data_IF_730321010278
#
_entry.id   IF_730321010278
#
_cell.length_a   1.000
_cell.length_b   1.000
_cell.length_c   1.000
_cell.angle_alpha   90.00
_cell.angle_beta   90.00
_cell.angle_gamma   90.00
#
_symmetry.space_group_name_H-M   'P 1'
#
loop_
_entity.id
_entity.type
_entity.pdbx_description
1 polymer ?
#
# COMPACT_ATOMS: atom_id res chain seq x y z
N UNK A 1 11.73 -14.79 -4.88
CA UNK A 1 10.98 -14.09 -4.41
C UNK A 1 11.13 -13.61 -3.24
N UNK A 2 12.06 -13.02 -2.80
CA UNK A 2 12.66 -12.43 -1.16
C UNK A 2 10.79 -11.86 -0.14
N UNK A 3 11.37 -12.38 0.55
CA UNK A 3 9.40 -11.98 1.83
C UNK A 3 9.64 -10.44 1.58
N UNK A 4 8.74 -9.50 1.37
CA UNK A 4 8.82 -8.72 1.67
C UNK A 4 9.23 -8.42 3.18
N UNK A 5 10.06 -7.33 3.47
CA UNK A 5 10.38 -6.54 4.67
C UNK A 5 9.48 -6.08 5.39
N UNK A 6 9.32 -6.64 6.84
CA UNK A 6 8.19 -6.08 7.47
C UNK A 6 8.51 -4.52 7.45
N UNK A 7 6.90 -3.96 7.48
CA UNK A 7 7.28 -2.31 7.51
C UNK A 7 8.43 -1.45 8.24
N UNK A 8 8.87 -0.94 8.32
CA UNK A 8 10.34 -0.52 9.22
C UNK A 8 9.60 0.85 10.03
N UNK A 9 8.44 1.14 9.44
CA UNK A 9 7.84 2.39 10.93
C UNK A 9 6.02 2.37 11.30
N UNK A 10 6.20 1.78 12.17
CA UNK A 10 4.79 1.41 12.97
C UNK A 10 3.91 3.27 12.92
N UNK A 11 5.30 4.41 13.03
CA UNK A 11 4.47 5.47 13.05
C UNK A 11 3.66 6.42 11.83
N UNK A 12 4.13 5.64 10.54
CA UNK A 12 3.12 5.82 9.75
C UNK A 12 1.53 5.19 9.93
N UNK A 13 1.65 4.40 10.46
CA UNK A 13 0.06 4.37 10.68
C UNK A 13 -0.44 4.92 11.32
N UNK A 14 -0.01 5.93 12.47
CA UNK A 14 -0.25 6.49 13.48
C UNK A 14 -0.57 7.75 12.76
N UNK A 15 0.08 8.24 11.54
CA UNK A 15 -0.09 9.41 11.25
C UNK A 15 -1.29 9.68 9.88
N UNK A 16 -1.24 8.10 9.55
CA UNK A 16 -2.72 8.10 8.58
C UNK A 16 -3.76 8.11 9.72
N UNK A 17 -4.00 7.86 10.51
CA UNK A 17 -5.16 7.64 11.23
C UNK A 17 -5.59 9.37 11.76
N UNK A 18 -4.20 9.69 12.02
CA UNK A 18 -4.48 11.68 12.87
C UNK A 18 -4.86 12.19 11.62
N UNK A 19 -4.59 11.60 9.98
CA UNK A 19 -5.03 12.37 8.68
C UNK A 19 -6.58 12.60 8.86
N UNK A 20 -7.28 10.87 9.27
CA UNK A 20 -8.40 10.47 8.68
C UNK A 20 -9.21 11.31 10.09
N UNK A 21 -8.53 11.24 11.02
CA UNK A 21 -9.76 12.01 12.41
C UNK A 21 -9.52 13.45 11.94
N UNK A 22 -8.72 13.62 11.01
CA UNK A 22 -8.75 15.74 10.79
C UNK A 22 -9.71 15.56 9.57
N UNK A 23 -10.09 14.73 8.81
CA UNK A 23 -10.86 14.63 7.64
C UNK A 23 -12.40 14.65 8.31
N UNK A 24 -12.34 13.20 9.31
CA UNK A 24 -13.91 13.08 10.25
C UNK A 24 -14.20 14.41 10.91
N UNK A 25 -13.52 14.75 11.37
CA UNK A 25 -13.52 16.52 11.98
C UNK A 25 -13.72 17.05 11.09
N UNK A 26 -13.33 17.94 9.87
CA UNK A 26 -13.64 18.74 8.68
C UNK A 26 -15.45 18.03 8.52
N UNK A 27 -15.63 17.21 7.71
CA UNK A 27 -16.80 16.40 7.67
C UNK A 27 -17.72 16.44 8.49
N UNK A 28 -17.52 16.26 9.86
CA UNK A 28 -17.88 16.52 11.12
C UNK A 28 -18.54 17.87 10.86
N UNK A 29 -17.86 18.98 11.14
CA UNK A 29 -18.33 20.21 11.16
C UNK A 29 -19.05 21.14 9.69
N UNK A 30 -18.83 20.19 8.70
CA UNK A 30 -19.41 20.32 7.50
C UNK A 30 -20.94 20.39 7.73
N UNK A 31 -21.32 19.04 8.22
CA UNK A 31 -22.54 18.08 8.73
C UNK A 31 -23.15 19.16 9.46
N UNK A 32 -22.59 19.86 10.69
CA UNK A 32 -23.02 20.85 11.64
C UNK A 32 -23.78 21.95 11.28
N UNK A 33 -23.12 22.16 10.03
CA UNK A 33 -23.21 23.75 9.33
C UNK A 33 -24.42 23.17 8.54
N UNK A 34 -25.08 22.09 8.40
CA UNK A 34 -25.78 22.04 7.41
C UNK A 34 -26.97 21.99 8.29
N UNK A 35 -27.88 22.83 8.44
CA UNK A 35 -29.42 23.01 8.85
C UNK A 35 -30.28 22.00 8.27
N UNK A 36 -30.96 21.07 9.45
CA UNK A 36 -31.40 19.75 9.35
C UNK A 36 -32.70 20.68 8.01
N UNK A 37 -32.15 19.97 6.91
CA UNK A 37 -33.12 20.32 5.58
C UNK A 37 -34.00 19.25 5.44
N UNK A 38 -35.41 18.94 6.43
CA UNK A 38 -36.53 17.99 6.67
C UNK A 38 -37.04 18.61 5.16
N UNK A 39 -37.18 19.10 4.01
CA UNK A 39 -37.97 19.33 3.07
C UNK A 39 -37.49 18.96 2.01
N UNK A 40 -36.25 18.69 1.86
CA UNK A 40 -35.79 18.64 0.44
C UNK A 40 -34.65 17.23 0.05
N UNK A 41 -35.20 16.63 -0.51
CA UNK A 41 -34.89 14.90 -0.57
C UNK A 41 -33.06 15.05 -0.83
N UNK A 42 -32.83 16.09 -1.84
CA UNK A 42 -31.54 15.98 -2.40
C UNK A 42 -30.74 16.51 -1.43
N UNK A 43 -30.94 17.68 -0.19
CA UNK A 43 -30.19 17.83 0.98
C UNK A 43 -30.09 16.69 2.30
N UNK A 44 -31.17 15.93 1.75
CA UNK A 44 -31.05 14.54 2.72
C UNK A 44 -30.37 13.45 2.59
N UNK A 45 -30.33 13.26 0.99
CA UNK A 45 -29.30 12.38 0.08
C UNK A 45 -28.13 12.70 0.82
N UNK A 46 -27.89 13.97 0.40
CA UNK A 46 -26.15 14.66 0.60
C UNK A 46 -26.24 14.54 2.01
N UNK A 47 -26.90 14.85 2.71
CA UNK A 47 -26.24 14.72 4.16
C UNK A 47 -26.05 13.15 4.95
N UNK A 48 -26.95 12.39 4.19
CA UNK A 48 -26.56 10.64 4.60
C UNK A 48 -25.48 10.30 3.97
N UNK A 49 -25.11 10.83 3.11
CA UNK A 49 -23.61 10.49 1.82
C UNK A 49 -22.39 10.86 2.91
N UNK A 50 -22.43 12.31 3.73
CA UNK A 50 -21.76 12.71 4.35
C UNK A 50 -21.35 11.89 5.54
N UNK A 51 -22.78 11.87 6.05
CA UNK A 51 -22.50 10.87 7.60
C UNK A 51 -22.35 9.41 7.50
N UNK A 52 -22.63 8.79 6.03
CA UNK A 52 -21.76 7.48 5.66
C UNK A 52 -20.28 7.54 5.59
N UNK A 53 -19.69 9.00 4.70
CA UNK A 53 -18.46 9.55 4.72
C UNK A 53 -17.99 9.54 5.82
N UNK A 54 -18.05 10.15 6.99
CA UNK A 54 -17.89 10.59 8.61
C UNK A 54 -17.90 9.25 9.19
N UNK A 55 -18.41 7.91 9.23
CA UNK A 55 -18.85 6.54 9.57
C UNK A 55 -17.71 5.77 8.84
N UNK A 56 -17.13 5.86 8.10
CA UNK A 56 -16.34 5.22 7.50
C UNK A 56 -14.62 5.54 7.39
N UNK A 57 -14.65 7.24 6.93
CA UNK A 57 -13.43 7.76 8.09
C UNK A 57 -13.07 7.26 9.38
N UNK A 58 -13.93 7.40 10.14
CA UNK A 58 -13.99 6.94 12.00
C UNK A 58 -13.43 5.36 11.93
N UNK A 59 -14.11 4.84 11.28
CA UNK A 59 -14.01 3.18 10.94
C UNK A 59 -12.33 2.78 10.60
N UNK A 60 -12.16 3.38 9.90
CA UNK A 60 -10.48 3.49 8.70
C UNK A 60 -9.25 4.40 10.06
N UNK A 61 -9.92 5.34 11.05
CA UNK A 61 -9.13 5.89 11.74
C UNK A 61 -8.82 4.72 12.87
N UNK A 62 -9.91 4.03 13.31
CA UNK A 62 -9.70 3.24 14.58
C UNK A 62 -9.24 1.87 13.97
N UNK A 63 -8.95 1.51 12.38
CA UNK A 63 -8.43 0.60 11.68
C UNK A 63 -6.98 0.35 11.80
N UNK A 64 -6.57 1.69 11.80
CA UNK A 64 -5.19 2.12 11.43
C UNK A 64 -4.69 2.19 13.11
N UNK A 65 -5.80 2.81 14.27
CA UNK A 65 -4.81 2.81 15.32
C UNK A 65 -4.75 1.18 15.84
N UNK A 66 -5.58 0.27 15.69
CA UNK A 66 -5.68 -1.17 15.52
C UNK A 66 -4.48 -1.48 15.07
N UNK A 67 -3.94 -1.14 13.46
CA UNK A 67 -2.61 -0.92 13.47
C UNK A 67 -1.17 -1.07 14.05
N UNK A 68 -1.44 -0.11 14.61
CA UNK A 68 -0.44 0.76 15.37
C UNK A 68 -0.03 -0.24 16.66
N UNK A 69 -1.29 -0.24 17.33
CA UNK A 69 -1.01 -1.22 18.42
C UNK A 69 -1.11 -2.75 18.18
N UNK A 70 -1.39 -3.05 17.21
CA UNK A 70 -0.58 -4.74 16.82
C UNK A 70 0.28 -4.66 15.20
N UNK A 71 1.16 -5.03 15.86
CA UNK A 71 1.68 -5.34 14.54
C UNK A 71 2.08 -6.12 13.41
N UNK A 72 1.20 -7.25 14.27
CA UNK A 72 0.98 -8.49 12.75
C UNK A 72 -0.40 -7.86 12.05
N UNK A 73 -1.31 -7.22 12.48
CA UNK A 73 -2.43 -6.63 11.83
C UNK A 73 -2.04 -5.80 10.47
N UNK A 74 -0.84 -4.55 11.12
CA UNK A 74 -0.55 -3.69 10.58
C UNK A 74 0.10 -4.25 9.43
N UNK A 75 1.30 -5.93 9.17
CA UNK A 75 1.95 -6.65 8.63
C UNK A 75 0.94 -6.82 7.36
N UNK A 76 0.13 -7.79 8.17
CA UNK A 76 -1.11 -8.16 7.32
C UNK A 76 -1.96 -7.29 6.09
N UNK A 77 -2.33 -6.17 6.60
CA UNK A 77 -2.52 -5.03 5.99
C UNK A 77 -1.96 -4.23 5.13
N UNK A 78 -0.80 -3.90 5.23
CA UNK A 78 0.13 -3.56 4.10
C UNK A 78 0.67 -4.22 3.17
N UNK A 79 0.52 -5.64 3.42
CA UNK A 79 1.03 -6.63 2.57
C UNK A 79 -0.66 -6.58 1.55
N UNK A 80 -1.67 -6.89 1.70
CA UNK A 80 -3.21 -6.69 1.05
C UNK A 80 -3.25 -4.86 0.59
N UNK A 81 -2.82 -4.19 1.01
CA UNK A 81 -2.60 -3.18 0.45
C UNK A 81 -1.40 -2.47 -0.67
N UNK A 82 -0.65 -3.60 -0.43
CA UNK A 82 0.60 -3.57 -1.92
C UNK A 82 -0.20 -4.15 -2.81
N UNK A 83 -0.47 -5.32 -2.72
CA UNK A 83 -1.14 -5.81 -3.74
C UNK A 83 -2.49 -5.45 -4.28
N UNK A 84 -3.28 -4.72 -3.97
CA UNK A 84 -4.48 -3.96 -4.24
C UNK A 84 -3.70 -2.88 -5.37
N UNK A 85 -2.64 -1.61 -4.63
CA UNK A 85 -1.94 -0.71 -5.04
C UNK A 85 -1.42 -1.28 -6.08
N UNK A 86 -0.74 -2.48 -6.18
CA UNK A 86 -0.43 -3.19 -7.68
C UNK A 86 -1.16 -3.42 -8.75
N UNK A 87 -2.21 -4.03 -8.49
CA UNK A 87 -3.46 -4.65 -9.28
C UNK A 87 -3.98 -2.96 -9.98
N UNK A 88 -4.21 -2.10 -9.00
CA UNK A 88 -4.66 -0.68 -9.77
C UNK A 88 -3.60 -0.22 -10.16
N UNK A 89 -2.52 -0.50 -10.14
CA UNK A 89 -1.19 -0.16 -10.99
C UNK A 89 -1.46 -0.16 -12.14
N UNK A 90 -1.50 -2.12 -12.37
CA UNK A 90 -1.51 -2.86 -13.91
C UNK A 90 -2.45 -1.89 -15.20
N UNK A 91 -4.02 -1.23 -14.27
CA UNK A 91 -4.90 -1.14 -15.73
C UNK A 91 -4.31 0.80 -16.05
N UNK A 92 -3.77 1.41 -15.19
CA UNK A 92 -2.65 2.48 -15.25
C UNK A 92 -1.52 2.26 -16.14
N UNK A 93 -0.83 1.33 -15.95
CA UNK A 93 0.28 1.21 -16.63
C UNK A 93 0.04 0.85 -18.15
N UNK A 94 -1.40 0.53 -18.04
CA UNK A 94 -1.41 0.04 -19.92
C UNK A 94 -2.39 1.50 -20.50
N UNK A 95 -2.38 2.50 -19.65
CA UNK A 95 -3.20 3.10 -19.90
C UNK A 95 -2.70 4.43 -20.35
N UNK A 96 -1.20 4.64 -20.01
CA UNK A 96 -0.25 6.00 -20.60
C UNK A 96 0.09 6.80 -19.83
N UNK A 97 -1.23 7.21 -18.79
CA UNK A 97 -1.00 8.80 -18.38
C UNK A 97 0.12 8.28 -17.29
N UNK A 98 0.57 9.33 -17.26
CA UNK A 98 1.85 9.66 -15.72
C UNK A 98 3.19 9.10 -16.19
N UNK A 99 3.21 8.58 -17.63
CA UNK A 99 4.68 8.16 -18.14
C UNK A 99 5.80 7.44 -17.08
N UNK A 100 5.21 6.70 -16.31
CA UNK A 100 5.76 5.51 -15.77
C UNK A 100 6.23 4.12 -16.69
N UNK A 101 6.97 4.77 -17.51
CA UNK A 101 7.93 3.16 -18.17
C UNK A 101 8.45 3.00 -17.65
N UNK A 102 8.30 2.09 -15.85
CA UNK A 102 9.00 1.54 -15.32
C UNK A 102 9.70 0.39 -16.19
N UNK A 103 10.72 0.72 -16.41
CA UNK A 103 11.80 -0.16 -16.70
C UNK A 103 11.87 -1.94 -16.51
N UNK A 104 10.90 -2.86 -16.20
CA UNK A 104 10.51 -4.00 -15.92
C UNK A 104 11.28 -5.11 -16.46
N UNK A 105 11.00 -4.76 -18.03
CA UNK A 105 11.89 -5.10 -19.31
C UNK A 105 13.46 -5.25 -19.04
N UNK A 106 14.12 -4.10 -18.66
CA UNK A 106 15.70 -4.45 -18.21
C UNK A 106 15.97 -4.48 -17.13
N UNK A 107 15.49 -4.37 -15.70
CA UNK A 107 15.75 -5.06 -14.90
C UNK A 107 15.28 -6.30 -14.74
N UNK A 108 14.42 -6.81 -15.32
CA UNK A 108 14.21 -8.63 -15.34
C UNK A 108 14.87 -9.20 -15.80
N UNK A 109 15.65 -8.74 -16.98
CA UNK A 109 16.68 -9.18 -17.76
C UNK A 109 18.23 -8.44 -17.12
N UNK A 110 18.36 -8.20 -16.41
CA UNK A 110 19.51 -7.68 -15.52
C UNK A 110 19.41 -8.89 -14.35
N UNK A 111 18.42 -9.24 -13.66
CA UNK A 111 18.68 -10.62 -12.81
C UNK A 111 18.56 -11.45 -13.40
N UNK A 112 17.88 -11.67 -14.52
CA UNK A 112 18.34 -12.65 -15.16
C UNK A 112 19.46 -13.32 -15.81
N UNK A 113 20.18 -12.20 -16.12
CA UNK A 113 21.36 -12.08 -16.58
C UNK A 113 22.86 -12.55 -14.93
N UNK A 114 22.11 -11.88 -13.84
CA UNK A 114 22.72 -12.01 -12.40
C UNK A 114 22.45 -13.99 -12.30
N UNK A 115 21.56 -14.25 -12.19
CA UNK A 115 21.06 -15.69 -11.86
C UNK A 115 21.99 -16.56 -12.90
N UNK A 116 21.74 -16.41 -14.17
CA UNK A 116 22.79 -16.89 -15.18
C UNK A 116 24.46 -17.07 -14.74
N UNK A 117 24.88 -16.28 -15.00
CA UNK A 117 25.89 -15.89 -14.13
C UNK A 117 26.73 -16.43 -13.18
N UNK A 118 25.70 -16.61 -11.90
CA UNK A 118 25.96 -17.00 -10.63
C UNK A 118 25.72 -18.46 -10.85
N UNK A 119 25.01 -19.49 -11.59
CA UNK A 119 25.20 -20.61 -11.97
C UNK A 119 26.02 -21.28 -12.58
N UNK A 120 26.47 -20.14 -13.88
CA UNK A 120 28.00 -20.50 -14.86
C UNK A 120 28.97 -20.49 -14.27
N UNK A 121 29.43 -19.58 -12.80
CA UNK A 121 29.71 -19.49 -11.73
C UNK A 121 30.40 -21.16 -10.57
N UNK A 122 29.28 -21.12 -10.03
CA UNK A 122 29.04 -22.35 -9.02
C UNK A 122 29.52 -23.28 -9.85
N UNK A 123 29.22 -24.02 -11.25
CA UNK A 123 29.79 -24.87 -12.45
C UNK A 123 31.14 -24.92 -12.25
N UNK A 124 31.60 -23.61 -12.42
CA UNK A 124 33.50 -23.64 -12.42
C UNK A 124 34.07 -23.87 -10.91
N UNK A 125 33.28 -23.37 -9.88
CA UNK A 125 34.05 -23.70 -9.14
C UNK A 125 33.79 -25.22 -8.68
N UNK A 126 32.51 -26.11 -9.24
CA UNK A 126 32.41 -27.71 -9.28
C UNK A 126 33.27 -27.98 -10.06
N UNK A 127 34.30 -27.83 -10.74
CA UNK A 127 34.85 -28.30 -12.11
C UNK A 127 36.11 -28.32 -11.74
N UNK A 128 36.67 -26.73 -11.13
CA UNK A 128 38.03 -27.17 -10.35
C UNK A 128 38.24 -27.67 -9.28
N UNK A 129 38.44 -28.50 -8.36
CA UNK A 129 38.75 -29.23 -7.38
C UNK A 129 40.12 -28.71 -7.58
N UNK A 130 40.62 -27.61 -6.60
CA UNK A 130 41.50 -27.60 -6.50
C UNK A 130 42.78 -29.14 -5.95
N UNK A 131 43.28 -29.14 -7.13
CA UNK A 131 44.62 -29.73 -6.60
C UNK A 131 45.69 -28.78 -5.92
N UNK A 132 45.49 -28.48 -4.76
CA UNK A 132 46.05 -27.98 -3.85
C UNK A 132 45.76 -28.69 -2.41
N UNK A 133 46.53 -29.77 -2.03
CA UNK A 133 48.04 -29.87 -2.09
C UNK A 133 48.63 -29.43 -0.53
N UNK A 134 47.62 -30.28 0.76
CA UNK A 134 48.58 -30.62 1.96
C UNK A 134 47.83 -31.87 1.95
#
# INVERSE_FOLDING_TARGET
>A
MTPPEPPKRRFYFLQLAGLFLFFALLDYVVLDQMDYVGSNEILTALFTVLTLILMLLVAATLLMVMCFSNARLGAAITRRFQYLRDAWAVPFRHLGLFGVHVESGMDEKKQATRRKQQRHQRRRYRQHPEKNGS
#
